data_IF_761364095180
#
_entry.id   IF_761364095180
#
_cell.length_a   1.000
_cell.length_b   1.000
_cell.length_c   1.000
_cell.angle_alpha   90.00
_cell.angle_beta   90.00
_cell.angle_gamma   90.00
#
_symmetry.space_group_name_H-M   'P 1'
#
loop_
_entity.id
_entity.type
_entity.pdbx_description
1 polymer ?
#
# COMPACT_ATOMS: atom_id res chain seq x y z
N UNK A 1 -3.82 4.90 -18.68
CA UNK A 1 -3.71 3.77 -17.71
C UNK A 1 -5.14 3.96 -17.10
N UNK A 2 -5.91 2.67 -16.73
CA UNK A 2 -7.18 2.31 -16.65
C UNK A 2 -7.54 2.44 -14.71
N UNK A 3 -6.50 2.54 -14.01
CA UNK A 3 -6.72 2.06 -12.54
C UNK A 3 -5.97 3.70 -12.07
N UNK A 4 -6.83 4.32 -10.88
CA UNK A 4 -6.72 5.32 -10.10
C UNK A 4 -5.51 5.59 -9.63
N UNK A 5 -4.66 6.68 -9.54
CA UNK A 5 -3.41 6.53 -9.07
C UNK A 5 -3.04 6.51 -7.74
N UNK A 6 -4.19 6.45 -7.07
CA UNK A 6 -4.24 6.36 -5.35
C UNK A 6 -4.05 5.04 -5.44
N UNK A 7 -4.99 4.24 -5.87
CA UNK A 7 -5.12 2.47 -5.91
C UNK A 7 -3.23 1.85 -6.33
N UNK A 8 -2.94 2.41 -7.33
CA UNK A 8 -1.93 2.09 -7.72
C UNK A 8 -0.73 2.10 -6.56
N UNK A 9 -1.18 3.34 -6.37
CA UNK A 9 0.33 4.05 -5.07
C UNK A 9 0.34 2.99 -4.23
N UNK A 10 -0.87 2.59 -3.98
CA UNK A 10 -1.29 1.88 -2.72
C UNK A 10 -0.62 0.35 -2.61
N UNK A 11 -0.84 0.09 -4.11
CA UNK A 11 -0.74 -1.43 -4.60
C UNK A 11 0.92 -1.87 -4.76
N UNK A 12 2.00 -0.26 -5.22
CA UNK A 12 3.42 -0.17 -5.48
C UNK A 12 3.63 -0.24 -4.25
N UNK A 13 3.19 0.31 -3.07
CA UNK A 13 3.96 0.24 -1.69
C UNK A 13 3.94 -0.95 -1.20
N UNK A 14 2.92 -1.83 -1.05
CA UNK A 14 2.77 -3.05 -0.45
C UNK A 14 3.87 -4.27 -1.95
N UNK A 15 3.86 -3.91 -3.01
CA UNK A 15 4.46 -5.24 -3.61
C UNK A 15 5.61 -4.70 -4.72
N UNK A 16 6.02 -3.43 -4.39
CA UNK A 16 6.92 -2.90 -5.05
C UNK A 16 8.10 -3.63 -5.55
N UNK A 17 8.53 -4.35 -3.97
CA UNK A 17 9.94 -5.24 -4.41
C UNK A 17 10.02 -6.63 -5.71
N UNK A 18 8.22 -7.13 -5.74
CA UNK A 18 8.05 -7.95 -6.63
C UNK A 18 8.00 -7.76 -7.83
N UNK A 19 8.51 -6.23 -8.27
CA UNK A 19 8.49 -5.78 -9.98
C UNK A 19 9.96 -5.64 -10.17
N UNK A 20 10.66 -5.87 -11.47
CA UNK A 20 11.83 -5.52 -12.06
C UNK A 20 12.22 -4.20 -11.64
N UNK A 21 13.61 -3.80 -11.84
CA UNK A 21 13.78 -2.89 -11.96
C UNK A 21 13.32 -1.87 -12.66
N UNK A 22 13.34 -1.99 -13.91
CA UNK A 22 12.97 -1.54 -14.73
C UNK A 22 11.46 -1.10 -14.95
N UNK A 23 10.65 -2.22 -14.40
CA UNK A 23 9.41 -1.19 -14.15
C UNK A 23 9.38 -0.89 -13.02
N UNK A 24 9.71 -0.52 -11.96
CA UNK A 24 10.16 0.34 -10.80
C UNK A 24 10.41 1.52 -11.05
N UNK A 25 11.43 1.43 -11.96
CA UNK A 25 11.72 3.11 -12.49
C UNK A 25 11.02 3.83 -13.58
N UNK A 26 10.38 3.06 -14.14
CA UNK A 26 8.96 3.68 -14.90
C UNK A 26 8.03 4.25 -14.66
N UNK A 27 7.86 3.14 -13.45
CA UNK A 27 6.46 3.29 -12.59
C UNK A 27 6.72 4.31 -11.62
N UNK A 28 7.70 4.82 -11.27
CA UNK A 28 8.08 5.84 -10.30
C UNK A 28 7.92 7.22 -11.34
N UNK A 29 8.78 7.05 -12.18
CA UNK A 29 8.43 8.33 -13.05
C UNK A 29 7.32 8.86 -13.94
N UNK A 30 6.13 8.02 -14.04
CA UNK A 30 4.98 8.14 -14.41
C UNK A 30 4.24 8.41 -13.07
N UNK A 31 4.13 7.72 -11.84
CA UNK A 31 3.15 8.04 -10.97
C UNK A 31 3.06 9.04 -10.18
N UNK A 32 4.89 8.77 -9.48
CA UNK A 32 5.46 9.52 -8.43
C UNK A 32 6.09 10.81 -8.98
N UNK A 33 6.52 11.24 -10.38
CA UNK A 33 7.07 12.07 -10.96
C UNK A 33 6.30 13.02 -11.61
N UNK A 34 5.19 12.71 -12.23
CA UNK A 34 4.59 12.84 -12.98
C UNK A 34 5.06 13.20 -14.77
N UNK A 35 5.64 12.14 -14.95
CA UNK A 35 6.29 12.28 -16.24
C UNK A 35 5.06 11.80 -17.33
N UNK A 36 5.14 12.51 -18.28
CA UNK A 36 4.47 11.61 -19.31
C UNK A 36 5.16 10.39 -20.35
N UNK A 37 3.93 9.69 -20.91
CA UNK A 37 4.61 8.55 -21.95
C UNK A 37 5.93 9.15 -22.41
N UNK A 38 5.65 9.71 -23.24
CA UNK A 38 7.05 10.72 -24.26
C UNK A 38 7.47 11.00 -23.22
N UNK A 39 7.85 11.52 -22.12
CA UNK A 39 8.88 11.95 -21.56
C UNK A 39 9.42 10.88 -21.10
N UNK A 40 8.96 9.70 -20.53
CA UNK A 40 9.32 8.92 -19.66
C UNK A 40 10.57 7.95 -21.15
N UNK A 41 9.91 7.88 -22.28
CA UNK A 41 10.24 7.31 -23.68
C UNK A 41 11.79 8.14 -23.82
N UNK A 42 11.44 9.12 -23.49
CA UNK A 42 13.04 9.91 -23.81
C UNK A 42 14.12 9.64 -22.99
N UNK A 43 13.77 9.90 -21.47
CA UNK A 43 14.71 9.10 -20.42
C UNK A 43 15.14 8.18 -20.34
N UNK A 44 13.98 7.32 -20.83
CA UNK A 44 14.68 5.95 -20.81
C UNK A 44 15.41 5.20 -21.75
N UNK A 45 15.05 5.78 -23.03
CA UNK A 45 15.97 5.59 -23.89
C UNK A 45 14.94 4.28 -25.03
N UNK A 46 13.67 4.57 -24.63
CA UNK A 46 12.70 3.15 -25.77
C UNK A 46 11.43 3.77 -26.42
N UNK A 47 10.89 3.47 -26.67
CA UNK A 47 10.01 4.05 -27.35
C UNK A 47 8.66 4.30 -26.64
N UNK A 48 7.70 5.28 -26.82
CA UNK A 48 6.65 5.60 -25.86
C UNK A 48 5.86 4.26 -26.04
N UNK A 49 5.15 3.46 -26.91
CA UNK A 49 4.62 2.12 -27.27
C UNK A 49 5.41 0.73 -25.98
N UNK A 50 6.70 1.24 -25.48
CA UNK A 50 6.56 -0.01 -25.14
C UNK A 50 7.18 0.69 -23.48
N UNK A 51 7.42 1.84 -22.84
CA UNK A 51 6.75 2.70 -21.96
C UNK A 51 5.40 2.54 -21.83
N UNK A 52 4.46 2.12 -22.41
CA UNK A 52 3.37 2.13 -22.15
C UNK A 52 2.82 0.43 -22.00
N UNK A 53 3.26 -0.39 -22.65
CA UNK A 53 3.33 -1.41 -22.52
C UNK A 53 4.36 -2.49 -20.58
N UNK A 54 5.47 -1.68 -20.68
CA UNK A 54 6.25 -1.72 -19.28
C UNK A 54 5.05 -1.62 -18.35
N UNK A 55 4.21 -0.26 -18.55
CA UNK A 55 3.72 0.34 -17.28
C UNK A 55 2.37 -0.77 -16.86
N UNK A 56 1.15 -1.02 -18.24
CA UNK A 56 0.60 -1.61 -18.37
C UNK A 56 0.64 -3.36 -17.69
N UNK A 57 1.98 -3.60 -18.12
CA UNK A 57 2.27 -5.18 -17.19
C UNK A 57 2.76 -4.86 -15.78
N UNK A 58 2.94 -3.68 -15.38
CA UNK A 58 3.66 -3.83 -13.95
C UNK A 58 2.62 -4.03 -13.23
N UNK A 59 1.05 -2.77 -13.96
CA UNK A 59 -0.50 -2.11 -13.44
C UNK A 59 -0.98 -4.11 -13.10
N UNK A 60 -0.91 -4.61 -13.85
CA UNK A 60 -1.82 -6.02 -14.44
C UNK A 60 -0.75 -6.81 -12.86
N UNK A 61 0.25 -6.63 -12.82
CA UNK A 61 1.59 -7.75 -11.65
C UNK A 61 0.92 -7.23 -10.60
N UNK A 62 0.88 -5.59 -10.10
CA UNK A 62 0.79 -5.66 -9.05
C UNK A 62 -0.97 -6.05 -8.75
N UNK A 63 -2.11 -5.59 -9.43
CA UNK A 63 -3.31 -6.37 -9.51
C UNK A 63 -3.40 -7.47 -8.79
N UNK A 64 -2.30 -8.42 -9.53
CA UNK A 64 -2.45 -10.15 -9.60
C UNK A 64 -2.08 -10.15 -7.67
N UNK A 65 -1.03 -9.60 -7.80
CA UNK A 65 -0.07 -10.23 -6.37
C UNK A 65 -1.48 -9.74 -5.67
N UNK A 66 -1.83 -8.42 -5.47
CA UNK A 66 -3.23 -8.13 -4.33
C UNK A 66 -4.29 -9.78 -4.29
N UNK A 67 -4.39 -9.46 -5.47
CA UNK A 67 -5.83 -10.98 -5.70
C UNK A 67 -5.36 -12.28 -5.45
N UNK A 68 -3.95 -12.62 -5.25
CA UNK A 68 -3.19 -13.65 -5.18
C UNK A 68 -3.04 -13.46 -3.39
N UNK A 69 -2.74 -13.15 -3.11
CA UNK A 69 -2.18 -12.44 -1.75
C UNK A 69 -2.75 -11.67 -0.36
N UNK A 70 -3.82 -10.71 -1.14
CA UNK A 70 -4.75 -10.09 -0.45
C UNK A 70 -3.79 -9.51 0.83
N UNK A 71 -2.82 -8.71 0.78
CA UNK A 71 -1.84 -8.17 1.86
C UNK A 71 -2.74 -7.25 2.43
N UNK A 72 -3.32 -6.29 1.26
CA UNK A 72 -3.80 -4.76 1.80
C UNK A 72 -5.01 -5.05 2.59
N UNK A 73 -6.01 -6.05 1.83
CA UNK A 73 -7.02 -6.12 2.15
C UNK A 73 -6.96 -6.68 3.99
N UNK A 74 -6.58 -7.57 3.84
CA UNK A 74 -6.08 -8.21 5.07
C UNK A 74 -5.56 -7.27 5.87
N UNK A 75 -4.72 -6.35 5.90
CA UNK A 75 -4.47 -5.14 6.92
C UNK A 75 -5.35 -4.04 7.27
N UNK A 76 -6.34 -3.94 5.73
CA UNK A 76 -7.91 -2.97 6.28
C UNK A 76 -8.45 -3.69 7.27
N UNK A 77 -8.60 -5.20 7.24
CA UNK A 77 -9.45 -5.80 8.12
C UNK A 77 -8.78 -5.74 9.73
N UNK A 78 -7.27 -5.64 9.52
CA UNK A 78 -6.80 -5.84 10.62
C UNK A 78 -6.69 -4.50 11.69
N UNK A 79 -6.39 -3.28 10.77
CA UNK A 79 -6.82 -2.07 11.34
C UNK A 79 -8.15 -1.57 11.85
N UNK A 80 -8.99 -2.27 11.14
CA UNK A 80 -10.63 -1.91 11.53
C UNK A 80 -10.62 -2.90 12.91
N UNK A 81 -10.59 -3.45 13.28
CA UNK A 81 -10.54 -4.42 14.43
C UNK A 81 -9.48 -4.02 15.99
N UNK A 82 -8.49 -3.46 15.81
CA UNK A 82 -7.43 -2.86 16.62
C UNK A 82 -7.97 -1.38 16.75
N UNK A 83 -9.39 -0.98 16.01
CA UNK A 83 -9.66 0.30 16.34
C UNK A 83 -10.75 -0.34 17.28
N UNK A 84 -11.23 -1.24 17.05
CA UNK A 84 -12.49 -1.76 18.01
C UNK A 84 -11.86 -1.90 19.31
N UNK A 85 -10.91 -2.95 19.49
CA UNK A 85 -10.12 -2.97 20.57
C UNK A 85 -9.34 -2.01 21.48
N UNK A 86 -9.28 -1.05 20.34
CA UNK A 86 -8.58 -0.05 21.10
C UNK A 86 -9.70 1.28 22.13
N UNK A 87 -10.97 1.34 20.83
CA UNK A 87 -11.98 2.20 21.40
C UNK A 87 -12.41 1.77 22.90
N UNK A 88 -12.54 -0.10 23.17
CA UNK A 88 -12.95 -0.23 24.41
C UNK A 88 -11.72 -0.42 25.53
N UNK A 89 -11.15 -0.47 25.04
CA UNK A 89 -9.85 -0.10 26.37
C UNK A 89 -10.05 1.34 26.63
N UNK A 90 -10.22 2.05 25.70
CA UNK A 90 -10.14 3.53 26.08
C UNK A 90 -11.13 3.70 26.92
N UNK A 91 -12.25 3.19 26.52
CA UNK A 91 -13.87 3.07 27.96
C UNK A 91 -13.17 2.28 29.38
N UNK A 92 -12.48 1.59 29.09
CA UNK A 92 -12.78 0.93 30.17
C UNK A 92 -11.23 1.02 31.30
N UNK A 93 -10.14 2.31 30.34
CA UNK A 93 -9.64 3.21 31.22
C UNK A 93 -10.02 3.86 32.46
N UNK A 94 -11.23 4.37 31.78
CA UNK A 94 -11.74 5.30 33.02
C UNK A 94 -12.43 4.82 33.97
N UNK A 95 -12.49 3.31 34.33
CA UNK A 95 -12.76 2.47 35.51
C UNK A 95 -11.36 2.08 36.58
N UNK A 96 -11.24 2.84 37.54
CA UNK A 96 -10.15 2.44 37.99
C UNK A 96 -9.41 0.93 38.25
N UNK A 97 -10.48 0.30 38.27
CA UNK A 97 -10.37 -1.11 38.95
C UNK A 97 -9.83 -2.64 37.47
N UNK A 98 -10.00 -1.77 36.40
CA UNK A 98 -9.62 -2.45 35.28
C UNK A 98 -8.71 -1.98 34.45
N UNK A 99 -8.29 -0.39 34.92
CA UNK A 99 -7.18 0.66 34.05
C UNK A 99 -6.24 -0.06 34.04
N UNK A 100 -5.67 -0.71 34.60
CA UNK A 100 -4.17 -1.61 34.41
C UNK A 100 -4.53 -2.30 33.32
N UNK A 101 -5.64 -3.15 32.82
CA UNK A 101 -5.64 -4.32 31.76
C UNK A 101 -5.69 -3.53 30.79
N UNK A 102 -6.23 -2.23 30.78
CA UNK A 102 -6.80 -1.62 29.75
C UNK A 102 -5.97 -0.54 29.29
N UNK A 103 -4.66 -0.41 29.50
CA UNK A 103 -3.05 0.28 29.28
C UNK A 103 -2.25 -1.21 28.75
N UNK A 104 -2.60 -1.97 29.18
CA UNK A 104 -1.61 -3.24 28.63
C UNK A 104 -2.36 -3.26 27.57
N UNK A 105 -3.75 -3.63 27.38
CA UNK A 105 -4.52 -4.24 26.26
C UNK A 105 -3.91 -2.45 24.91
N UNK A 106 -3.79 -1.60 25.19
CA UNK A 106 -3.41 -0.46 24.05
C UNK A 106 -2.11 -0.41 23.92
N UNK A 107 -1.10 -0.44 24.79
CA UNK A 107 0.20 -1.21 24.16
C UNK A 107 0.51 -2.15 23.46
N UNK A 108 -0.29 -3.23 23.67
CA UNK A 108 -0.39 -4.15 22.59
C UNK A 108 -0.62 -3.98 21.23
N UNK A 109 -1.94 -3.18 21.36
CA UNK A 109 -2.45 -2.60 19.87
C UNK A 109 -1.65 -1.52 19.27
N UNK A 110 -0.83 -0.77 19.94
CA UNK A 110 0.22 -0.05 19.74
C UNK A 110 1.28 -0.63 19.17
N UNK A 111 1.89 -1.70 19.62
CA UNK A 111 3.34 -2.57 18.98
C UNK A 111 2.45 -3.48 17.48
N UNK A 112 1.44 -4.09 17.90
CA UNK A 112 1.20 -4.33 16.62
C UNK A 112 0.99 -3.22 15.34
N UNK A 113 0.73 -2.46 15.59
CA UNK A 113 0.51 -1.11 14.62
C UNK A 113 1.93 -0.28 14.09
N UNK A 114 2.62 -0.66 14.73
CA UNK A 114 4.37 -0.53 14.71
C UNK A 114 4.59 -1.27 13.57
#
# INVERSE_FOLDING_TARGET
MRTDALTMSLLYDYYVELLTEKQRQLFDLYYDQDYSLSEIAAAAGISRQGVHDTLARAEELLEGYERTLGCIARDARLQKQLEVIAQNAQALARIPAAAPQAGAILRAVQEIKE
#
